data_IF_861765568534
#
_entry.id   IF_861765568534
#
_cell.length_a   1.000
_cell.length_b   1.000
_cell.length_c   1.000
_cell.angle_alpha   90.00
_cell.angle_beta   90.00
_cell.angle_gamma   90.00
#
_symmetry.space_group_name_H-M   'P 1'
#
loop_
_entity.id
_entity.type
_entity.pdbx_description
1 polymer ?
#
# COMPACT_ATOMS: atom_id res chain seq x y z
N UNK A 1 7.43 47.46 -37.39
CA UNK A 1 7.81 47.04 -36.00
C UNK A 1 8.78 45.48 -35.66
N UNK A 2 9.73 46.17 -34.97
CA UNK A 2 10.83 45.75 -35.28
C UNK A 2 11.08 44.32 -34.36
N UNK A 3 11.92 43.64 -34.99
CA UNK A 3 12.24 42.18 -34.60
C UNK A 3 12.36 41.76 -32.48
N UNK A 4 12.69 42.86 -32.33
CA UNK A 4 12.61 42.88 -30.99
C UNK A 4 11.47 42.93 -29.96
N UNK A 5 10.43 43.24 -30.45
CA UNK A 5 9.58 43.71 -29.76
C UNK A 5 8.76 42.38 -29.99
N UNK A 6 8.81 41.38 -30.78
CA UNK A 6 8.40 40.04 -31.06
C UNK A 6 8.92 38.93 -30.30
N UNK A 7 9.99 38.84 -29.80
CA UNK A 7 10.77 38.08 -29.00
C UNK A 7 10.44 38.34 -27.88
N UNK A 8 9.71 39.87 -27.15
CA UNK A 8 9.66 39.80 -25.71
C UNK A 8 7.97 39.35 -25.22
N UNK A 9 6.96 39.39 -26.51
CA UNK A 9 5.81 38.76 -26.18
C UNK A 9 5.91 37.43 -26.43
N UNK A 10 6.43 36.60 -27.00
CA UNK A 10 7.03 34.99 -27.20
C UNK A 10 7.46 34.54 -26.08
N UNK A 11 8.61 35.34 -25.41
CA UNK A 11 8.73 34.71 -23.81
C UNK A 11 7.88 34.41 -22.94
N UNK A 12 7.22 35.95 -23.09
CA UNK A 12 5.60 35.98 -21.93
C UNK A 12 4.67 34.53 -22.27
N UNK A 13 4.45 34.47 -23.01
CA UNK A 13 3.62 33.39 -23.78
C UNK A 13 3.85 31.73 -23.18
N UNK A 14 5.04 31.23 -23.39
CA UNK A 14 5.73 30.27 -23.36
C UNK A 14 5.65 30.04 -21.64
N UNK A 15 5.77 31.13 -20.58
CA UNK A 15 5.70 30.95 -19.43
C UNK A 15 4.98 30.91 -18.15
N UNK A 16 3.90 31.33 -19.38
CA UNK A 16 2.02 31.01 -18.23
C UNK A 16 1.67 29.37 -18.77
N UNK A 17 2.45 28.72 -20.27
CA UNK A 17 1.74 27.53 -20.82
C UNK A 17 2.46 26.19 -19.61
N UNK A 18 3.32 26.82 -19.55
CA UNK A 18 4.50 25.47 -18.44
C UNK A 18 3.96 25.67 -17.07
N UNK A 19 3.14 26.52 -16.78
CA UNK A 19 2.54 26.69 -15.13
C UNK A 19 1.22 25.63 -15.15
N UNK A 20 0.77 25.38 -16.48
CA UNK A 20 -0.96 24.83 -16.61
C UNK A 20 -0.63 23.16 -16.45
N UNK A 21 0.88 22.75 -16.59
CA UNK A 21 0.65 21.20 -16.63
C UNK A 21 1.03 20.62 -15.49
N UNK A 22 1.02 21.67 -14.06
CA UNK A 22 2.08 20.96 -13.02
C UNK A 22 0.41 20.02 -12.45
N UNK A 23 -0.75 20.74 -12.60
CA UNK A 23 -1.65 19.98 -11.76
C UNK A 23 -1.89 18.28 -12.18
N UNK A 24 -1.09 17.83 -13.35
CA UNK A 24 -1.11 16.54 -13.84
C UNK A 24 -0.43 15.84 -13.03
N UNK A 25 -0.11 16.17 -12.31
CA UNK A 25 1.37 15.31 -11.51
C UNK A 25 0.66 14.21 -10.17
N UNK A 26 -0.46 14.59 -9.85
CA UNK A 26 -1.36 13.88 -8.66
C UNK A 26 -1.38 12.18 -9.12
N UNK A 27 -1.11 11.86 -8.11
CA UNK A 27 -1.50 10.04 -7.89
C UNK A 27 -3.26 9.96 -8.80
N UNK A 28 -2.86 9.33 -9.36
CA UNK A 28 -4.21 8.36 -10.13
C UNK A 28 -5.43 8.00 -9.11
N UNK A 29 -6.49 8.88 -9.37
CA UNK A 29 -7.56 8.50 -8.13
C UNK A 29 -8.30 7.05 -8.59
N UNK A 30 -8.25 6.33 -7.33
CA UNK A 30 -9.20 5.13 -7.49
C UNK A 30 -10.46 5.50 -7.28
N UNK A 31 -11.48 5.78 -7.76
CA UNK A 31 -13.35 5.94 -7.10
C UNK A 31 -13.61 4.72 -6.20
N UNK A 32 -14.25 4.98 -5.43
CA UNK A 32 -15.18 4.46 -4.62
C UNK A 32 -15.98 3.41 -5.36
N UNK A 33 -16.24 2.07 -5.32
CA UNK A 33 -16.81 1.10 -5.97
C UNK A 33 -15.84 -0.23 -5.77
N UNK A 34 -15.88 -1.23 -7.07
CA UNK A 34 -15.20 -1.95 -7.25
C UNK A 34 -13.93 -1.82 -7.78
N UNK A 35 -13.10 -2.09 -6.93
CA UNK A 35 -11.55 -1.97 -7.45
C UNK A 35 -10.88 -3.47 -7.67
N UNK A 36 -10.32 -3.85 -9.30
CA UNK A 36 -9.65 -4.99 -10.06
C UNK A 36 -7.92 -4.78 -9.16
N UNK A 37 -8.27 -6.16 -8.20
CA UNK A 37 -6.48 -6.17 -7.92
C UNK A 37 -5.86 -6.82 -8.97
N UNK A 38 -5.65 -5.92 -9.90
CA UNK A 38 -4.35 -5.95 -11.06
C UNK A 38 -4.94 -7.65 -11.94
N UNK A 39 -6.59 -7.51 -11.53
CA UNK A 39 -7.59 -8.33 -12.49
C UNK A 39 -7.34 -10.03 -11.91
N UNK A 40 -6.94 -9.76 -10.70
CA UNK A 40 -6.92 -11.55 -9.91
C UNK A 40 -8.08 -11.40 -8.92
N UNK A 41 -8.37 -10.33 -8.28
CA UNK A 41 -9.55 -9.94 -7.42
C UNK A 41 -10.52 -9.00 -7.53
N UNK A 42 -11.35 -8.74 -6.68
CA UNK A 42 -12.18 -8.09 -6.59
C UNK A 42 -12.01 -7.33 -5.06
N UNK A 43 -11.75 -6.30 -4.48
CA UNK A 43 -12.24 -4.93 -3.24
C UNK A 43 -13.23 -4.36 -3.59
N UNK A 44 -13.77 -3.60 -2.80
CA UNK A 44 -14.84 -2.53 -2.84
C UNK A 44 -14.59 -1.61 -1.37
N UNK A 45 -14.06 -0.62 -2.28
CA UNK A 45 -13.58 1.13 -1.57
C UNK A 45 -14.87 1.32 -1.81
N UNK A 46 -14.91 1.89 -0.34
CA UNK A 46 -16.45 2.52 0.25
C UNK A 46 -16.33 4.44 -0.01
N UNK A 47 -14.81 4.84 -0.58
CA UNK A 47 -14.45 6.19 -0.84
C UNK A 47 -13.08 6.01 -1.91
N UNK A 48 -13.29 7.16 -2.26
CA UNK A 48 -11.80 7.06 -3.13
C UNK A 48 -10.71 7.34 -2.56
N UNK A 49 -9.79 6.81 -3.09
CA UNK A 49 -8.32 6.44 -2.89
C UNK A 49 -7.36 7.33 -4.11
N UNK A 50 -6.22 7.61 -3.35
CA UNK A 50 -5.24 7.73 -4.89
C UNK A 50 -4.47 6.14 -4.61
N UNK A 51 -4.20 6.01 -6.01
CA UNK A 51 -3.20 5.11 -6.08
C UNK A 51 -1.66 5.23 -6.01
N UNK A 52 -1.21 5.80 -4.99
CA UNK A 52 0.27 6.06 -4.97
C UNK A 52 0.83 4.98 -5.12
N UNK A 53 0.94 3.56 -5.71
CA UNK A 53 1.80 2.41 -6.10
C UNK A 53 2.66 3.48 -6.65
N UNK A 54 2.91 4.32 -8.15
CA UNK A 54 4.12 4.24 -8.79
C UNK A 54 5.09 5.36 -8.24
N UNK A 55 4.46 6.18 -7.05
CA UNK A 55 5.20 6.90 -6.42
C UNK A 55 6.35 6.34 -5.52
N UNK A 56 6.12 4.85 -5.78
CA UNK A 56 7.18 4.29 -4.77
C UNK A 56 7.71 3.35 -5.71
N UNK A 57 9.08 3.80 -5.92
CA UNK A 57 9.67 3.43 -7.42
C UNK A 57 10.45 1.68 -7.30
N UNK A 58 10.73 1.34 -6.26
CA UNK A 58 11.39 0.36 -5.52
C UNK A 58 10.56 -0.66 -4.18
N UNK A 59 9.43 -0.91 -5.25
CA UNK A 59 8.22 -1.72 -4.13
C UNK A 59 8.03 -3.40 -4.78
N UNK A 60 7.26 -3.77 -4.25
CA UNK A 60 6.88 -4.94 -4.51
C UNK A 60 6.01 -5.09 -5.64
N UNK A 61 6.33 -6.05 -6.89
CA UNK A 61 5.72 -5.75 -7.81
C UNK A 61 4.07 -6.29 -7.93
N UNK A 62 3.48 -7.40 -6.95
CA UNK A 62 2.26 -7.85 -7.24
C UNK A 62 1.47 -7.02 -5.72
N UNK A 63 1.98 -5.64 -5.47
CA UNK A 63 1.53 -5.17 -4.66
C UNK A 63 1.14 -3.87 -5.09
N UNK A 64 -0.21 -3.34 -4.88
CA UNK A 64 -0.78 -1.90 -4.74
C UNK A 64 -0.67 -0.89 -3.61
N UNK A 65 -0.27 0.35 -3.67
CA UNK A 65 -0.38 0.86 -2.14
C UNK A 65 -1.33 2.20 -2.99
N UNK A 66 -2.23 2.33 -2.14
CA UNK A 66 -3.34 2.96 -2.18
C UNK A 66 -3.26 4.13 -0.57
N UNK A 67 -3.95 5.40 -0.91
CA UNK A 67 -3.84 6.19 0.21
C UNK A 67 -5.06 7.28 0.29
N UNK A 68 -5.31 7.58 1.48
CA UNK A 68 -6.55 9.01 1.45
C UNK A 68 -6.11 10.03 1.51
N UNK A 69 -5.39 10.00 2.69
CA UNK A 69 -4.69 11.76 2.80
C UNK A 69 -3.33 11.91 1.85
N UNK A 70 -2.25 11.06 2.31
CA UNK A 70 -1.33 11.59 1.64
C UNK A 70 0.08 9.99 1.13
N UNK A 71 0.96 9.89 0.76
CA UNK A 71 1.80 9.00 0.55
C UNK A 71 2.73 8.79 1.78
N UNK A 72 2.44 9.56 2.85
CA UNK A 72 3.47 9.04 4.16
C UNK A 72 2.45 8.90 5.61
N UNK A 73 1.06 9.26 4.80
CA UNK A 73 -0.01 9.21 6.42
C UNK A 73 -0.57 7.54 6.26
N UNK A 74 -1.65 7.66 5.90
CA UNK A 74 -2.43 5.93 5.87
C UNK A 74 -2.08 5.48 4.55
N UNK A 75 -1.76 4.00 4.61
CA UNK A 75 -1.47 3.40 3.40
C UNK A 75 -2.00 2.06 3.28
N UNK A 76 -2.21 1.94 2.25
CA UNK A 76 -3.17 0.51 2.44
C UNK A 76 -2.57 -0.17 1.06
N UNK A 77 -1.97 -1.26 1.74
CA UNK A 77 -1.04 -2.50 0.87
C UNK A 77 -2.05 -3.38 0.38
N UNK A 78 -2.49 -3.51 -0.82
CA UNK A 78 -3.14 -4.89 -0.96
C UNK A 78 -2.15 -5.68 -2.39
N UNK A 79 -2.07 -7.17 -1.75
CA UNK A 79 -1.43 -7.73 -2.73
C UNK A 79 -2.62 -8.57 -3.72
N UNK A 80 -1.68 -8.66 -4.60
CA UNK A 80 -2.74 -9.91 -5.93
C UNK A 80 -2.48 -11.21 -5.85
N UNK A 81 -1.99 -11.82 -5.03
CA UNK A 81 -1.64 -12.88 -4.90
C UNK A 81 0.08 -13.35 -4.87
N UNK A 82 0.45 -13.71 -3.21
CA UNK A 82 1.69 -13.82 -2.89
C UNK A 82 2.12 -15.25 -3.27
N UNK A 83 3.14 -15.45 -3.91
CA UNK A 83 3.61 -16.94 -4.51
C UNK A 83 5.08 -17.00 -3.35
N UNK A 84 5.62 -18.08 -3.38
CA UNK A 84 6.94 -18.19 -2.79
C UNK A 84 8.13 -17.41 -3.01
N UNK A 85 8.11 -16.49 -4.61
CA UNK A 85 9.04 -15.77 -5.59
C UNK A 85 8.20 -14.24 -4.67
N UNK A 86 7.36 -14.11 -4.41
CA UNK A 86 7.09 -12.69 -4.52
C UNK A 86 7.56 -12.00 -2.66
N UNK A 87 7.88 -10.75 -3.12
CA UNK A 87 7.94 -10.58 -1.43
C UNK A 87 6.47 -9.89 -1.14
N UNK A 88 6.15 -9.26 -0.04
CA UNK A 88 4.73 -8.60 0.65
C UNK A 88 5.00 -6.60 0.59
N UNK A 89 6.41 -6.59 0.54
CA UNK A 89 7.23 -4.90 1.03
C UNK A 89 8.66 -5.23 0.75
N UNK A 90 9.37 -4.39 0.40
CA UNK A 90 10.48 -4.07 -0.30
C UNK A 90 11.22 -2.78 0.61
N UNK A 91 12.65 -3.02 1.03
CA UNK A 91 13.12 -1.76 1.52
C UNK A 91 13.15 -0.72 -0.04
N UNK A 92 12.74 0.60 0.44
CA UNK A 92 12.36 1.63 -0.68
C UNK A 92 13.64 2.56 -0.60
N UNK A 93 14.84 2.12 0.27
CA UNK A 93 16.06 2.28 0.02
C UNK A 93 16.98 1.37 -0.75
N UNK A 94 16.93 0.56 0.14
CA UNK A 94 17.78 -1.27 -0.72
C UNK A 94 17.14 -1.47 -1.56
N UNK A 95 15.94 -1.63 -1.93
CA UNK A 95 15.41 -2.65 -2.83
C UNK A 95 15.65 -4.77 -2.22
N UNK A 96 15.81 -5.12 -3.18
CA UNK A 96 14.84 -6.66 -2.82
C UNK A 96 16.11 -6.94 -4.00
N UNK A 97 17.48 -7.14 -3.46
CA UNK A 97 18.62 -7.79 -4.10
C UNK A 97 19.06 -8.69 -2.92
N UNK A 98 20.14 -9.83 -3.85
CA UNK A 98 21.01 -10.71 -3.29
C UNK A 98 21.70 -10.64 -2.07
N UNK A 99 22.22 -8.80 -1.78
CA UNK A 99 22.13 -8.66 -0.57
C UNK A 99 21.53 -8.00 0.64
N UNK A 100 20.53 -7.84 0.03
CA UNK A 100 19.94 -7.30 1.00
C UNK A 100 18.33 -8.24 0.39
N UNK A 101 18.06 -9.23 0.84
CA UNK A 101 17.00 -9.81 0.44
C UNK A 101 15.63 -9.90 1.05
N UNK A 102 14.46 -9.51 0.55
CA UNK A 102 13.11 -8.85 1.14
C UNK A 102 12.56 -10.28 1.47
N UNK A 103 11.62 -10.19 2.79
CA UNK A 103 11.44 -11.33 3.20
C UNK A 103 10.13 -12.10 2.11
N UNK A 104 10.10 -13.18 2.07
CA UNK A 104 8.75 -14.06 1.35
C UNK A 104 8.34 -14.94 1.84
N UNK A 105 7.34 -14.81 1.60
CA UNK A 105 6.46 -16.43 2.48
C UNK A 105 6.81 -17.80 1.71
N UNK A 106 5.73 -18.67 2.44
CA UNK A 106 6.04 -20.16 1.79
C UNK A 106 4.75 -20.58 1.91
N UNK A 107 4.34 -21.49 1.18
CA UNK A 107 2.84 -22.37 0.99
C UNK A 107 2.69 -22.85 1.90
N UNK A 108 1.42 -22.81 2.32
CA UNK A 108 1.22 -23.23 3.62
C UNK A 108 1.15 -23.27 5.38
N UNK A 109 1.35 -21.83 5.19
CA UNK A 109 2.07 -21.11 5.81
C UNK A 109 0.81 -21.15 7.28
N UNK A 110 1.32 -21.57 8.46
CA UNK A 110 0.02 -21.23 9.67
C UNK A 110 0.08 -19.90 9.93
N UNK A 111 -0.91 -19.48 10.50
CA UNK A 111 -1.65 -17.85 10.66
C UNK A 111 -0.69 -17.67 11.49
N UNK A 112 -0.20 -18.19 12.54
CA UNK A 112 0.97 -17.51 13.22
C UNK A 112 2.10 -16.98 12.48
N UNK A 113 2.82 -17.99 11.19
CA UNK A 113 3.99 -17.29 10.39
C UNK A 113 3.28 -16.85 9.41
N UNK A 114 2.09 -16.13 9.25
CA UNK A 114 1.67 -15.20 8.35
C UNK A 114 1.62 -13.88 8.70
N UNK A 115 1.35 -13.92 10.24
CA UNK A 115 1.56 -12.59 11.28
C UNK A 115 2.80 -12.35 10.99
N UNK A 116 4.06 -13.05 11.49
CA UNK A 116 5.56 -13.12 11.46
C UNK A 116 6.15 -12.79 10.29
N UNK A 117 5.43 -13.32 9.12
CA UNK A 117 5.70 -12.54 7.88
C UNK A 117 5.21 -11.18 7.18
N UNK A 118 4.00 -11.05 7.78
CA UNK A 118 3.82 -9.52 7.79
C UNK A 118 4.47 -8.50 8.40
N UNK A 119 4.93 -8.96 9.80
CA UNK A 119 5.58 -8.03 10.51
C UNK A 119 6.98 -8.12 10.45
N UNK A 120 7.76 -9.29 9.26
CA UNK A 120 9.11 -9.37 8.75
C UNK A 120 9.06 -8.36 7.69
N UNK A 121 7.96 -8.26 6.78
CA UNK A 121 7.75 -7.37 5.45
C UNK A 121 7.65 -6.12 6.37
N UNK A 122 6.97 -5.74 7.09
CA UNK A 122 6.29 -4.35 7.32
C UNK A 122 7.96 -3.29 7.90
N UNK A 123 8.98 -4.60 8.53
CA UNK A 123 10.32 -4.00 8.99
C UNK A 123 11.03 -3.28 8.07
N UNK A 124 10.56 -3.89 6.59
CA UNK A 124 11.65 -3.54 5.73
C UNK A 124 10.79 -2.13 4.80
N UNK A 125 9.97 -1.76 5.61
CA UNK A 125 10.00 0.08 5.29
C UNK A 125 10.23 0.64 6.03
N UNK A 126 11.57 0.51 6.40
CA UNK A 126 12.52 1.25 8.02
C UNK A 126 11.63 1.35 9.19
N UNK A 127 10.65 0.30 9.13
CA UNK A 127 9.74 0.74 10.48
C UNK A 127 10.24 0.13 11.97
N UNK A 128 10.66 0.60 13.11
CA UNK A 128 11.42 -0.13 14.18
C UNK A 128 10.24 -0.69 14.58
N UNK A 129 10.53 -1.87 15.64
CA UNK A 129 9.69 -2.42 16.64
C UNK A 129 8.20 -2.77 16.38
N UNK A 130 8.48 -3.37 15.19
CA UNK A 130 6.88 -4.44 14.63
C UNK A 130 6.51 -5.15 15.64
N UNK A 131 5.44 -5.21 16.41
CA UNK A 131 5.02 -6.03 16.94
C UNK A 131 3.37 -6.48 17.02
N UNK A 132 3.39 -7.76 16.35
CA UNK A 132 1.66 -8.11 16.29
C UNK A 132 1.04 -8.46 17.27
N UNK A 133 -0.39 -8.24 17.21
CA UNK A 133 -1.22 -8.08 18.96
C UNK A 133 -2.82 -8.43 18.43
N UNK A 134 -3.47 -9.11 19.07
CA UNK A 134 -4.79 -8.84 18.77
C UNK A 134 -4.93 -10.13 17.37
N UNK A 135 -4.73 -11.38 17.80
CA UNK A 135 -4.89 -12.46 16.05
C UNK A 135 -6.48 -12.77 16.53
N UNK A 136 -7.22 -12.38 15.34
CA UNK A 136 -8.32 -12.64 15.43
C UNK A 136 -9.02 -13.32 13.77
N UNK A 137 -8.92 -15.22 14.21
CA UNK A 137 -10.13 -15.29 13.11
C UNK A 137 -10.82 -15.00 11.86
N UNK A 138 -10.91 -14.63 10.66
CA UNK A 138 -11.14 -14.12 9.83
C UNK A 138 -11.44 -15.13 8.74
N UNK A 139 -12.63 -15.19 7.65
CA UNK A 139 -13.30 -15.82 6.73
C UNK A 139 -13.26 -15.05 5.56
N UNK A 140 -12.55 -15.38 4.34
CA UNK A 140 -12.47 -14.22 3.05
C UNK A 140 -12.44 -15.28 2.31
N UNK A 141 -14.37 -15.14 1.49
CA UNK A 141 -14.28 -15.91 0.09
C UNK A 141 -14.33 -17.35 0.69
N UNK A 142 -15.05 -17.55 1.66
CA UNK A 142 -15.19 -19.17 2.63
C UNK A 142 -13.53 -19.68 2.97
N UNK A 143 -12.34 -18.75 2.78
CA UNK A 143 -11.16 -19.27 2.95
C UNK A 143 -10.60 -18.82 4.47
N UNK A 144 -10.09 -19.72 5.71
CA UNK A 144 -9.63 -19.07 6.46
C UNK A 144 -8.54 -18.52 6.43
N UNK A 145 -8.52 -17.21 7.23
CA UNK A 145 -7.36 -16.32 7.46
C UNK A 145 -7.30 -15.83 8.96
N UNK A 146 -6.17 -14.83 9.17
CA UNK A 146 -6.19 -14.10 9.92
C UNK A 146 -5.91 -12.57 10.02
N UNK A 147 -7.00 -11.69 10.85
CA UNK A 147 -6.90 -10.31 11.24
C UNK A 147 -5.91 -10.24 12.32
N UNK A 148 -4.89 -9.04 12.16
CA UNK A 148 -4.49 -8.93 13.48
C UNK A 148 -3.96 -7.36 13.60
N UNK A 149 -3.47 -6.74 14.95
CA UNK A 149 -2.92 -5.47 14.29
C UNK A 149 -1.59 -5.69 14.76
N UNK A 150 -0.94 -4.27 14.46
CA UNK A 150 0.30 -4.50 14.58
C UNK A 150 0.82 -2.63 14.97
N UNK A 151 1.75 -2.71 15.86
CA UNK A 151 2.60 -1.40 16.34
C UNK A 151 3.57 -1.27 15.37
N UNK A 152 4.41 -0.29 15.19
CA UNK A 152 5.63 0.22 14.71
C UNK A 152 5.80 1.84 15.12
N UNK A 153 7.52 1.45 14.59
CA UNK A 153 8.00 3.31 14.74
C UNK A 153 8.81 3.76 13.67
N UNK A 154 8.58 4.69 13.10
CA UNK A 154 9.33 5.66 12.33
C UNK A 154 11.10 5.67 12.81
N UNK A 155 11.74 5.71 12.21
CA UNK A 155 13.05 6.35 13.00
C UNK A 155 13.42 7.42 13.54
N UNK A 156 12.12 8.00 13.25
CA UNK A 156 12.10 10.17 13.69
C UNK A 156 11.75 9.74 15.07
N UNK A 157 11.01 8.83 15.32
CA UNK A 157 10.20 8.33 16.48
C UNK A 157 8.25 8.66 16.40
N UNK A 158 7.94 8.53 15.49
CA UNK A 158 6.59 8.57 15.01
C UNK A 158 5.90 7.61 15.51
N UNK A 159 5.23 7.28 16.40
CA UNK A 159 4.18 6.41 16.64
C UNK A 159 3.44 5.78 15.45
N UNK A 160 3.18 4.41 14.77
CA UNK A 160 2.40 4.23 14.02
C UNK A 160 1.94 2.57 14.13
N UNK A 161 0.03 2.65 13.89
CA UNK A 161 -0.52 1.62 14.05
C UNK A 161 -0.54 0.92 12.94
N UNK A 162 -1.35 -0.45 12.61
CA UNK A 162 -1.38 -1.05 11.67
C UNK A 162 -2.61 -2.43 11.81
N UNK A 163 -3.07 -2.71 10.63
CA UNK A 163 -4.49 -3.27 10.87
C UNK A 163 -3.93 -4.46 9.80
N UNK A 164 -3.46 -5.91 9.81
CA UNK A 164 -3.14 -7.18 8.75
C UNK A 164 -4.58 -7.69 8.36
N UNK A 165 -4.61 -8.04 7.33
CA UNK A 165 -5.19 -9.46 6.93
C UNK A 165 -4.31 -10.55 6.22
N UNK A 166 -4.41 -11.29 6.49
CA UNK A 166 -3.71 -12.65 5.82
C UNK A 166 -4.93 -14.05 5.84
N UNK A 167 -4.79 -14.54 4.35
CA UNK A 167 -5.70 -15.41 4.24
C UNK A 167 -4.59 -16.34 3.08
N UNK A 168 -4.85 -17.39 3.07
CA UNK A 168 -4.34 -18.11 1.62
C UNK A 168 -5.28 -19.06 0.92
N UNK A 169 -5.11 -19.15 -0.18
CA UNK A 169 -5.98 -19.64 -1.08
C UNK A 169 -5.23 -20.59 -2.38
N UNK A 170 -5.73 -21.83 -3.05
CA UNK A 170 -5.03 -22.26 -3.82
C UNK A 170 -3.11 -22.11 -4.15
N UNK A 171 -2.84 -22.07 -3.19
CA UNK A 171 -1.35 -22.23 -3.50
C UNK A 171 -0.67 -20.48 -3.26
N UNK A 172 -1.31 -19.40 -2.96
CA UNK A 172 -1.09 -18.35 -3.20
C UNK A 172 -1.78 -17.20 -1.92
N UNK A 173 -0.89 -16.54 -1.24
CA UNK A 173 -1.77 -15.73 -0.13
C UNK A 173 -2.13 -14.33 -0.56
N UNK A 174 -2.80 -13.95 0.19
CA UNK A 174 -3.39 -12.72 0.02
C UNK A 174 -3.71 -12.04 1.16
N UNK A 175 -2.81 -10.39 1.18
CA UNK A 175 -2.04 -9.96 2.02
C UNK A 175 -3.44 -8.66 1.57
N UNK A 176 -3.55 -7.93 2.85
CA UNK A 176 -4.23 -6.42 2.94
C UNK A 176 -3.60 -6.08 4.01
N UNK A 177 -2.64 -5.01 4.04
CA UNK A 177 -1.81 -4.11 5.34
C UNK A 177 -2.26 -2.81 5.10
N UNK A 178 -2.76 -2.53 5.94
CA UNK A 178 -3.20 -0.74 6.57
C UNK A 178 -2.00 -0.79 7.66
N UNK A 179 -1.21 0.75 7.27
CA UNK A 179 -0.46 1.63 8.06
C UNK A 179 -0.66 2.58 8.24
N UNK A 180 -0.85 3.18 9.74
CA UNK A 180 -1.13 5.40 9.87
C UNK A 180 -0.40 5.11 10.69
N UNK A 181 0.32 6.78 11.25
CA UNK A 181 0.38 7.45 12.21
C UNK A 181 -1.02 7.36 13.32
N UNK A 182 -0.75 6.84 14.45
CA UNK A 182 -1.22 6.63 15.70
C UNK A 182 -2.08 7.99 16.13
N UNK A 183 -2.02 9.15 16.08
CA UNK A 183 -2.10 10.35 16.82
C UNK A 183 -3.45 10.42 16.44
N UNK A 184 -4.18 10.02 14.86
CA UNK A 184 -4.97 10.66 14.55
C UNK A 184 -5.92 9.62 12.86
N UNK A 185 -4.76 9.21 11.96
CA UNK A 185 -5.10 9.05 10.49
C UNK A 185 -5.51 6.91 10.73
N UNK A 186 -4.90 6.64 12.05
CA UNK A 186 -5.44 5.21 11.98
C UNK A 186 -6.95 5.39 12.51
N UNK A 187 -7.21 5.89 13.59
CA UNK A 187 -8.50 5.55 14.22
C UNK A 187 -9.46 6.33 12.86
N UNK A 188 -9.12 7.26 12.79
CA UNK A 188 -9.74 8.38 11.92
C UNK A 188 -10.89 7.42 10.27
N UNK A 189 -9.74 6.76 9.83
CA UNK A 189 -10.47 5.00 8.60
C UNK A 189 -10.22 4.21 8.80
N UNK A 190 -9.93 3.06 10.04
CA UNK A 190 -9.95 2.21 10.36
C UNK A 190 -11.15 1.33 10.04
N UNK A 191 -12.14 2.68 10.03
CA UNK A 191 -13.90 1.89 10.09
C UNK A 191 -13.83 1.29 8.36
N UNK A 192 -13.27 2.55 7.58
CA UNK A 192 -13.12 2.51 6.44
C UNK A 192 -12.07 1.06 5.78
N UNK A 193 -11.69 1.01 6.17
CA UNK A 193 -10.51 -0.18 6.15
C UNK A 193 -10.94 -1.45 6.54
N UNK A 194 -11.64 -1.63 7.88
CA UNK A 194 -12.31 -3.21 7.74
C UNK A 194 -13.02 -3.39 6.88
N UNK A 195 -14.18 -2.36 6.10
CA UNK A 195 -14.79 -2.77 5.08
C UNK A 195 -14.56 -3.19 4.05
N UNK A 196 -13.13 -2.62 3.80
CA UNK A 196 -11.93 -3.01 2.47
C UNK A 196 -12.21 -4.42 2.62
N UNK A 197 -11.57 -4.58 3.71
CA UNK A 197 -11.02 -6.23 4.09
C UNK A 197 -11.96 -6.63 4.29
N UNK A 198 -13.50 -6.61 4.29
CA UNK A 198 -14.40 -7.71 4.35
C UNK A 198 -15.03 -8.25 3.10
N UNK A 199 -14.31 -7.46 2.06
CA UNK A 199 -15.20 -6.98 0.92
C UNK A 199 -14.53 -8.08 -0.56
N UNK A 200 -13.72 -8.69 0.01
CA UNK A 200 -12.23 -9.39 -1.46
C UNK A 200 -13.25 -10.54 -1.23
N UNK A 201 -13.50 -11.25 -2.38
CA UNK A 201 -13.72 -12.41 -3.23
C UNK A 201 -12.49 -13.04 -4.04
N UNK A 202 -11.90 -13.99 -3.05
CA UNK A 202 -10.98 -14.52 -3.61
C UNK A 202 -11.28 -15.42 -4.88
N UNK A 203 -10.34 -15.70 -6.16
CA UNK A 203 -10.56 -16.27 -7.47
C UNK A 203 -10.61 -17.86 -6.89
#
# INVERSE_FOLDING_TARGET
>A
MTIKTLLKLGASAALTATLLTACASAPPLVPAGNFAVAGAYNIKLDRNWADVSKLFYRRAPKVRILSIDCILLNRLYVSEGLGAADPLMVSVTQGDTANHPAPRGKSGMSLSEQMEFVASSVAELDYQKVETRNPQPVSIGGNKGVRFEFTARTTDGLNMRGLAQAVSDKGLSYYIVYIAPEEHYYDATLANVKSVMDSPKLP
#
